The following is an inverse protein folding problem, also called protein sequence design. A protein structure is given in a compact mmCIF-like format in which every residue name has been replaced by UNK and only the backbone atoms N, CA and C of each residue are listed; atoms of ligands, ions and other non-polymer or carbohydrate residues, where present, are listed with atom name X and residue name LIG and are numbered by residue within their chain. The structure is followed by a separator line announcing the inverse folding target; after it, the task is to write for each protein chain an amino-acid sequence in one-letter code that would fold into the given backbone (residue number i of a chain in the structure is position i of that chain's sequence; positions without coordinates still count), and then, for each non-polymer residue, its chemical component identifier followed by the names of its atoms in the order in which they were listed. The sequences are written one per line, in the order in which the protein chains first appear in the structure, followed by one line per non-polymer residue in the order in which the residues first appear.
data_IF_880230191447
#
_entry.id   IF_880230191447
#
_cell.length_a   1.000
_cell.length_b   1.000
_cell.length_c   1.000
_cell.angle_alpha   90.00
_cell.angle_beta   90.00
_cell.angle_gamma   90.00
#
_symmetry.space_group_name_H-M   'P 1'
#
loop_
_entity.id
_entity.type
_entity.pdbx_description
1 polymer ?
#
# COMPACT_ATOMS: atom_id res chain seq x y z
N UNK A 1 15.14 -10.92 22.86
CA UNK A 1 15.08 -9.46 22.97
C UNK A 1 15.97 -9.57 21.01
N UNK A 2 15.50 -8.72 20.01
CA UNK A 2 15.89 -8.85 18.75
C UNK A 2 16.89 -7.72 19.39
N UNK A 3 18.25 -7.98 18.52
CA UNK A 3 19.25 -7.13 18.68
C UNK A 3 19.07 -6.02 17.31
N UNK A 4 19.20 -4.61 17.74
CA UNK A 4 19.48 -3.88 16.41
C UNK A 4 20.97 -3.99 16.03
N UNK A 5 21.00 -4.02 14.86
CA UNK A 5 22.60 -4.18 14.23
C UNK A 5 23.56 -3.02 14.76
N UNK A 6 25.13 -3.58 15.10
CA UNK A 6 25.46 -2.49 15.92
C UNK A 6 26.81 -1.55 15.19
N UNK A 7 26.84 -2.26 13.99
CA UNK A 7 27.77 -0.93 12.79
C UNK A 7 27.00 -1.43 11.26
N UNK A 8 27.22 -0.84 10.67
CA UNK A 8 27.06 -0.98 9.22
C UNK A 8 27.38 -2.09 8.47
N UNK A 9 28.65 -2.45 8.44
CA UNK A 9 29.00 -4.29 7.99
C UNK A 9 28.43 -5.09 8.59
N UNK A 10 28.06 -4.89 9.82
CA UNK A 10 27.31 -5.89 10.50
C UNK A 10 25.41 -5.93 10.15
N UNK A 11 25.48 -4.91 9.86
CA UNK A 11 24.04 -4.68 9.06
C UNK A 11 24.01 -5.09 7.10
N UNK A 12 24.97 -4.41 6.77
CA UNK A 12 25.29 -5.19 5.61
C UNK A 12 25.09 -6.79 5.41
N UNK A 13 25.81 -7.71 5.93
CA UNK A 13 25.79 -9.20 6.60
C UNK A 13 24.41 -9.56 6.76
N UNK A 14 23.98 -9.10 7.49
CA UNK A 14 22.46 -9.55 8.29
C UNK A 14 21.49 -8.97 7.19
N UNK A 15 21.56 -8.60 6.88
CA UNK A 15 20.88 -7.80 5.16
C UNK A 15 20.97 -8.92 4.00
N UNK A 16 21.84 -8.77 3.33
CA UNK A 16 22.19 -10.00 2.87
C UNK A 16 21.84 -11.68 2.96
N UNK A 17 22.15 -11.97 4.46
CA UNK A 17 21.69 -13.20 4.99
C UNK A 17 19.80 -13.07 4.53
N UNK A 18 19.22 -12.17 5.22
CA UNK A 18 18.05 -12.44 5.30
C UNK A 18 17.34 -12.38 3.91
N UNK A 19 17.49 -11.95 3.07
CA UNK A 19 17.70 -11.65 1.69
C UNK A 19 17.47 -13.40 1.56
N UNK A 20 18.65 -13.93 0.79
CA UNK A 20 18.96 -15.29 0.83
C UNK A 20 17.92 -16.18 1.14
N UNK A 21 17.45 -15.78 2.71
CA UNK A 21 16.68 -16.64 3.03
C UNK A 21 15.35 -16.94 2.81
N UNK A 22 14.85 -15.28 2.17
CA UNK A 22 13.69 -14.87 1.32
C UNK A 22 13.75 -15.53 0.24
N UNK A 23 14.35 -15.57 -0.73
CA UNK A 23 14.64 -16.15 -1.83
C UNK A 23 14.78 -17.34 -1.88
N UNK A 24 15.23 -18.47 -0.63
CA UNK A 24 14.51 -19.74 -0.86
C UNK A 24 13.71 -20.15 -0.23
N UNK A 25 12.21 -18.95 0.05
CA UNK A 25 10.81 -19.51 0.37
C UNK A 25 11.14 -19.75 2.11
N UNK A 26 11.93 -18.91 3.02
CA UNK A 26 11.37 -18.90 4.07
C UNK A 26 10.85 -17.54 4.79
N UNK A 27 10.06 -18.20 5.90
CA UNK A 27 8.70 -17.44 6.17
C UNK A 27 9.27 -16.51 7.13
N UNK A 28 8.77 -15.10 7.35
CA UNK A 28 9.87 -14.04 7.67
C UNK A 28 9.60 -13.92 9.24
N UNK A 29 8.92 -15.03 9.96
CA UNK A 29 9.45 -15.28 11.23
C UNK A 29 10.50 -16.27 11.19
N UNK A 30 10.49 -17.36 10.40
CA UNK A 30 11.63 -18.22 10.36
C UNK A 30 13.35 -17.13 10.16
N UNK A 31 13.10 -16.36 8.82
CA UNK A 31 14.08 -15.11 9.28
C UNK A 31 14.27 -14.20 10.58
N UNK A 32 13.94 -13.63 11.11
CA UNK A 32 13.37 -13.05 12.34
C UNK A 32 14.73 -13.99 13.44
N UNK A 33 13.70 -15.05 13.97
CA UNK A 33 14.34 -16.13 14.43
C UNK A 33 16.18 -16.70 14.37
N UNK A 34 16.41 -16.44 13.24
CA UNK A 34 17.66 -17.27 12.17
C UNK A 34 19.13 -15.82 12.36
N UNK A 35 18.25 -14.56 12.03
CA UNK A 35 18.87 -13.49 12.26
C UNK A 35 18.74 -12.49 13.64
N UNK A 36 18.21 -13.05 14.45
CA UNK A 36 17.99 -12.16 15.92
C UNK A 36 17.78 -11.05 15.26
N UNK A 37 17.01 -10.27 14.05
CA UNK A 37 17.23 -9.07 13.89
C UNK A 37 15.49 -8.70 13.72
N UNK A 38 14.59 -7.69 14.47
CA UNK A 38 13.34 -7.32 14.56
C UNK A 38 12.41 -7.65 13.00
N UNK A 39 11.21 -8.01 12.79
CA UNK A 39 10.21 -8.09 11.98
C UNK A 39 9.97 -7.04 11.19
N UNK A 40 10.04 -5.75 11.84
CA UNK A 40 9.69 -4.38 11.05
C UNK A 40 10.97 -3.85 10.86
N UNK A 41 12.32 -4.66 10.85
CA UNK A 41 13.30 -4.00 9.89
C UNK A 41 13.90 -4.72 9.36
N UNK A 42 13.10 -6.54 9.25
CA UNK A 42 13.68 -6.65 7.80
C UNK A 42 12.44 -6.18 7.04
N UNK A 43 11.19 -5.49 7.56
CA UNK A 43 9.79 -5.42 6.31
C UNK A 43 10.60 -3.92 5.73
N UNK A 44 11.12 -3.03 6.73
CA UNK A 44 11.45 -2.28 5.92
C UNK A 44 13.01 -2.35 4.93
N UNK A 45 14.13 -3.35 5.29
CA UNK A 45 15.08 -3.75 4.16
C UNK A 45 14.42 -4.05 3.00
N UNK A 46 13.16 -4.86 2.90
CA UNK A 46 12.76 -5.48 1.92
C UNK A 46 11.62 -4.21 0.85
N UNK A 47 11.15 -3.17 1.84
CA UNK A 47 10.61 -2.21 0.97
C UNK A 47 11.98 -1.14 0.29
N UNK A 48 12.75 -0.75 1.00
CA UNK A 48 13.72 0.02 0.68
C UNK A 48 15.06 -0.87 -0.44
N UNK A 49 14.94 -1.73 -0.63
CA UNK A 49 16.09 -2.98 -1.58
C UNK A 49 14.78 -3.92 -2.40
N UNK A 50 13.11 -3.74 -2.38
CA UNK A 50 12.35 -3.96 -3.50
C UNK A 50 12.41 -5.73 -3.85
N UNK A 51 13.14 -6.51 -2.39
CA UNK A 51 13.02 -7.63 -2.10
C UNK A 51 11.51 -8.31 -2.21
N UNK A 52 10.83 -8.12 -1.79
CA UNK A 52 9.24 -7.65 -1.97
C UNK A 52 8.57 -8.30 -3.79
N UNK A 53 9.32 -7.96 -4.24
CA UNK A 53 8.83 -7.80 -5.70
C UNK A 53 8.81 -9.67 -5.85
N UNK A 54 9.25 -10.63 -5.68
CA UNK A 54 8.98 -12.43 -5.31
C UNK A 54 7.19 -12.49 -5.14
N UNK A 55 7.46 -11.84 -4.03
CA UNK A 55 6.17 -11.91 -3.29
C UNK A 55 4.69 -11.49 -3.94
N UNK A 56 5.24 -9.94 -4.12
CA UNK A 56 3.90 -9.25 -4.68
C UNK A 56 3.32 -10.00 -6.24
N UNK A 57 4.24 -10.81 -7.19
CA UNK A 57 3.45 -11.93 -7.82
C UNK A 57 3.10 -12.80 -7.52
N UNK A 58 3.46 -13.18 -6.20
CA UNK A 58 2.78 -14.95 -5.90
C UNK A 58 1.70 -14.50 -5.15
N UNK A 59 1.58 -13.43 -4.14
CA UNK A 59 0.35 -12.80 -3.76
C UNK A 59 -1.00 -12.60 -4.78
N UNK A 60 -0.40 -12.06 -6.22
CA UNK A 60 -0.98 -11.56 -6.91
C UNK A 60 -2.03 -13.04 -7.64
N UNK A 61 -0.84 -14.04 -8.18
CA UNK A 61 -1.26 -15.36 -8.13
C UNK A 61 -2.31 -15.67 -7.63
N UNK A 62 -1.48 -15.82 -6.40
CA UNK A 62 -2.84 -16.41 -5.38
C UNK A 62 -4.43 -15.78 -5.09
N UNK A 63 -4.33 -14.19 -5.68
CA UNK A 63 -5.57 -13.54 -5.53
C UNK A 63 -6.47 -13.81 -6.86
N UNK A 64 -5.59 -14.26 -7.94
CA UNK A 64 -6.10 -14.51 -9.74
C UNK A 64 -6.66 -16.08 -9.62
N UNK A 65 -6.22 -16.66 -8.75
CA UNK A 65 -6.70 -17.94 -8.63
C UNK A 65 -8.13 -18.45 -7.66
N UNK A 66 -8.71 -17.46 -6.71
CA UNK A 66 -9.11 -17.79 -5.95
C UNK A 66 -10.69 -16.73 -6.33
N UNK A 67 -10.83 -16.79 -6.98
CA UNK A 67 -12.15 -15.54 -8.35
C UNK A 67 -12.53 -17.36 -9.11
N UNK A 68 -14.22 -17.36 -8.28
CA UNK A 68 -15.34 -18.17 -8.73
C UNK A 68 -15.07 -17.90 -10.46
N UNK A 69 -15.43 -18.46 -11.30
CA UNK A 69 -15.63 -17.70 -12.55
C UNK A 69 -17.49 -16.98 -13.15
N UNK A 70 -17.10 -15.71 -13.00
CA UNK A 70 -18.79 -15.07 -13.04
C UNK A 70 -18.66 -15.27 -14.83
N UNK A 71 -19.87 -15.60 -15.19
CA UNK A 71 -20.17 -15.56 -16.68
C UNK A 71 -20.13 -14.45 -17.31
N UNK A 72 -19.12 -14.99 -18.70
CA UNK A 72 -19.11 -14.67 -19.86
C UNK A 72 -20.40 -14.11 -20.28
N UNK A 73 -20.63 -12.97 -20.58
CA UNK A 73 -21.66 -12.58 -21.44
C UNK A 73 -20.90 -11.58 -22.78
N UNK A 74 -20.93 -12.16 -23.90
CA UNK A 74 -20.40 -12.32 -24.97
C UNK A 74 -20.99 -10.67 -25.35
N UNK A 75 -20.71 -9.82 -25.80
CA UNK A 75 -20.99 -9.23 -27.16
C UNK A 75 -19.98 -8.04 -27.81
N UNK A 76 -20.06 -8.93 -29.03
CA UNK A 76 -19.16 -9.34 -30.23
C UNK A 76 -20.04 -7.53 -30.58
N UNK A 77 -19.21 -6.36 -31.23
CA UNK A 77 -19.86 -6.14 -32.53
C UNK A 77 -18.83 -4.43 -32.87
N UNK A 78 -17.63 -5.00 -33.78
CA UNK A 78 -17.03 -3.92 -34.33
C UNK A 78 -17.73 -3.36 -35.76
N UNK A 79 -17.52 -2.25 -36.20
CA UNK A 79 -16.51 -2.02 -37.51
C UNK A 79 -15.93 -0.34 -37.30
N UNK A 80 -14.67 -0.61 -37.43
CA UNK A 80 -13.95 -0.27 -38.70
C UNK A 80 -13.66 1.10 -39.47
N UNK A 81 -12.88 1.67 -39.84
CA UNK A 81 -12.45 2.95 -40.93
C UNK A 81 -12.35 3.99 -40.19
N UNK A 82 -10.80 4.93 -40.45
CA UNK A 82 -10.40 6.04 -41.29
C UNK A 82 -9.13 6.18 -40.58
N UNK A 83 -7.99 6.21 -41.16
CA UNK A 83 -7.18 6.75 -42.19
C UNK A 83 -6.69 7.72 -42.41
N UNK A 84 -5.12 8.26 -42.11
CA UNK A 84 -4.30 8.99 -42.49
C UNK A 84 -4.26 10.76 -42.36
N UNK A 85 -3.04 11.03 -41.97
CA UNK A 85 -1.55 11.03 -42.42
C UNK A 85 -0.86 12.19 -41.70
N UNK A 86 0.22 12.00 -41.46
CA UNK A 86 2.12 12.19 -41.10
C UNK A 86 2.24 13.78 -41.27
N UNK A 87 2.98 14.49 -40.80
CA UNK A 87 3.47 15.38 -40.35
C UNK A 87 4.87 15.18 -39.70
N UNK A 88 5.53 15.36 -40.54
CA UNK A 88 7.51 15.35 -40.50
C UNK A 88 7.61 16.97 -39.87
N UNK A 89 8.45 17.03 -39.13
CA UNK A 89 9.06 18.50 -38.06
C UNK A 89 10.33 18.24 -37.67
N UNK A 90 11.30 18.27 -38.94
CA UNK A 90 12.85 18.28 -38.39
C UNK A 90 12.86 19.76 -38.39
N UNK A 91 13.31 20.51 -36.92
CA UNK A 91 13.94 21.24 -36.99
C UNK A 91 15.08 21.51 -35.98
N UNK A 92 16.20 21.49 -36.59
CA UNK A 92 17.80 21.90 -36.12
C UNK A 92 17.85 23.07 -35.33
N UNK A 93 18.22 23.32 -34.14
CA UNK A 93 18.88 24.46 -33.66
C UNK A 93 19.92 24.12 -32.85
N UNK A 94 21.56 23.61 -33.27
CA UNK A 94 23.18 23.78 -32.48
C UNK A 94 23.01 25.10 -32.36
N UNK A 95 23.93 25.50 -31.02
CA UNK A 95 25.06 26.36 -31.03
C UNK A 95 25.66 25.89 -29.37
N UNK A 96 26.62 26.24 -29.10
CA UNK A 96 27.78 25.62 -28.10
C UNK A 96 28.47 26.70 -27.25
N UNK A 97 28.18 26.67 -25.63
CA UNK A 97 29.37 26.17 -24.85
C UNK A 97 29.23 28.67 -24.54
N UNK A 98 30.06 28.79 -23.55
CA UNK A 98 30.50 28.37 -22.47
C UNK A 98 30.65 29.12 -21.21
N UNK A 99 30.50 28.38 -19.89
CA UNK A 99 30.67 29.10 -19.12
C UNK A 99 30.31 30.14 -17.98
N UNK A 100 30.25 29.80 -16.71
CA UNK A 100 30.15 30.52 -15.59
C UNK A 100 30.32 30.11 -14.09
N UNK A 101 31.77 29.80 -13.64
CA UNK A 101 31.96 29.32 -11.82
C UNK A 101 31.35 30.63 -11.39
N UNK A 102 30.29 30.09 -10.72
CA UNK A 102 30.01 30.93 -9.33
C UNK A 102 29.53 30.21 -8.14
N UNK A 103 29.76 30.09 -7.13
CA UNK A 103 28.97 29.85 -5.83
C UNK A 103 27.88 28.80 -5.10
N UNK A 104 28.10 28.05 -4.04
CA UNK A 104 26.32 27.68 -3.55
C UNK A 104 25.66 28.75 -3.22
N UNK A 105 25.00 29.25 -3.99
CA UNK A 105 23.55 30.23 -3.26
C UNK A 105 22.80 29.36 -3.11
N UNK A 106 22.34 28.63 -1.79
CA UNK A 106 20.84 28.04 -1.39
C UNK A 106 20.01 28.84 -1.21
N UNK A 107 19.10 28.71 -2.64
CA UNK A 107 17.70 29.01 -3.10
C UNK A 107 16.96 27.53 -3.35
N UNK A 108 16.03 27.89 -2.35
CA UNK A 108 14.87 27.15 -2.58
C UNK A 108 14.40 27.08 -3.59
N UNK A 109 14.57 27.07 -4.91
CA UNK A 109 12.94 27.21 -5.48
C UNK A 109 12.46 25.72 -4.78
N UNK A 110 11.23 26.14 -4.70
CA UNK A 110 10.14 25.40 -4.54
C UNK A 110 9.92 25.30 -6.33
N UNK A 111 10.17 24.51 -7.27
CA UNK A 111 10.12 24.48 -8.65
C UNK A 111 9.21 22.87 -8.06
N UNK A 112 7.29 22.94 -8.25
CA UNK A 112 6.54 22.58 -8.55
C UNK A 112 7.16 20.41 -8.60
N UNK A 113 7.20 20.49 -7.47
CA UNK A 113 7.55 18.94 -7.37
C UNK A 113 6.50 17.87 -7.72
N UNK A 114 6.51 17.42 -9.15
CA UNK A 114 4.71 16.37 -9.69
C UNK A 114 4.69 15.95 -8.25
N UNK A 115 3.39 15.96 -7.77
CA UNK A 115 3.24 14.94 -6.71
C UNK A 115 3.35 13.26 -7.64
N UNK A 116 3.98 12.83 -6.00
CA UNK A 116 4.53 11.84 -5.95
C UNK A 116 3.53 10.79 -6.82
N UNK A 117 2.19 10.91 -6.08
CA UNK A 117 1.00 9.76 -7.14
C UNK A 117 0.84 10.29 -8.46
N UNK A 118 1.33 11.50 -8.69
CA UNK A 118 1.05 11.66 -10.46
C UNK A 118 2.24 11.47 -10.62
N UNK A 119 3.61 11.46 -10.54
CA UNK A 119 4.70 11.01 -10.64
C UNK A 119 4.69 10.03 -11.08
N UNK A 120 4.33 8.87 -10.34
CA UNK A 120 3.85 7.55 -10.04
C UNK A 120 3.16 6.82 -11.38
N UNK A 121 1.81 7.79 -11.55
CA UNK A 121 0.91 7.20 -12.24
C UNK A 121 1.62 7.38 -14.19
N UNK A 122 2.38 8.77 -14.12
CA UNK A 122 3.11 9.06 -15.61
C UNK A 122 3.95 7.85 -15.92
N UNK A 123 4.82 7.25 -15.11
CA UNK A 123 5.54 6.49 -14.89
C UNK A 123 4.85 4.76 -14.94
N UNK A 124 4.17 4.93 -15.03
CA UNK A 124 3.21 3.28 -14.64
C UNK A 124 2.71 3.27 -16.47
N UNK A 125 2.24 4.80 -16.86
CA UNK A 125 2.06 4.80 -18.25
C UNK A 125 2.98 4.54 -18.81
N UNK A 126 4.30 5.26 -18.75
CA UNK A 126 5.28 5.01 -19.83
C UNK A 126 5.64 3.63 -19.43
N UNK A 127 5.67 2.61 -18.57
CA UNK A 127 6.06 1.34 -18.68
C UNK A 127 4.73 0.48 -19.35
N UNK A 128 3.41 1.04 -19.11
CA UNK A 128 2.46 0.36 -20.03
C UNK A 128 3.25 0.73 -21.65
N UNK A 129 3.37 1.57 -21.85
CA UNK A 129 3.17 2.09 -23.43
C UNK A 129 4.63 1.35 -24.39
N UNK A 130 5.54 0.91 -23.66
CA UNK A 130 7.24 0.43 -23.55
C UNK A 130 6.65 -1.01 -23.63
N UNK A 131 5.75 -1.69 -22.99
CA UNK A 131 5.25 -3.55 -22.48
C UNK A 131 4.41 -3.22 -23.76
N UNK A 132 3.70 -2.43 -24.48
CA UNK A 132 2.79 -2.46 -25.38
C UNK A 132 3.44 -2.65 -26.76
N UNK A 133 4.72 -1.75 -26.92
CA UNK A 133 5.53 -2.27 -27.64
C UNK A 133 6.20 -3.17 -28.08
N UNK A 134 6.95 -3.93 -27.07
CA UNK A 134 7.24 -4.97 -26.76
C UNK A 134 6.31 -6.05 -26.91
N UNK A 135 5.22 -5.87 -27.06
CA UNK A 135 4.37 -7.39 -27.64
C UNK A 135 3.66 -8.27 -26.62
N UNK A 136 4.03 -7.58 -24.99
CA UNK A 136 3.85 -7.84 -24.07
C UNK A 136 2.29 -7.74 -23.08
N UNK A 137 1.41 -7.40 -23.76
CA UNK A 137 0.32 -7.29 -23.91
C UNK A 137 -0.27 -7.20 -22.74
N UNK A 138 -0.62 -8.30 -22.06
CA UNK A 138 -1.08 -8.95 -20.22
C UNK A 138 -0.33 -7.56 -19.71
N UNK A 139 1.03 -7.78 -19.30
CA UNK A 139 1.58 -6.84 -18.85
C UNK A 139 1.91 -5.45 -18.85
N UNK A 140 1.14 -4.76 -19.96
CA UNK A 140 0.79 -3.85 -20.42
C UNK A 140 -0.52 -3.07 -19.89
N UNK A 141 -1.48 -3.71 -20.04
CA UNK A 141 -2.32 -4.08 -19.10
C UNK A 141 -2.41 -3.59 -17.74
N UNK A 142 -2.13 -4.35 -17.20
CA UNK A 142 -1.78 -4.14 -15.39
C UNK A 142 -1.10 -3.06 -15.36
N UNK A 143 0.11 -2.89 -16.25
CA UNK A 143 0.81 -1.12 -15.94
C UNK A 143 -0.64 -0.16 -16.52
N UNK A 144 -1.34 0.07 -16.92
CA UNK A 144 -2.36 0.86 -17.25
C UNK A 144 -3.43 0.78 -16.33
N UNK A 145 -3.59 -0.36 -15.52
CA UNK A 145 -4.77 -0.46 -13.92
C UNK A 145 -3.81 0.67 -13.14
N UNK A 146 -3.21 0.20 -13.52
CA UNK A 146 -1.91 0.03 -11.99
C UNK A 146 -1.54 1.75 -12.39
N UNK A 147 -1.78 2.76 -13.39
CA UNK A 147 -1.90 3.91 -13.77
C UNK A 147 -2.90 4.41 -13.48
N UNK A 148 -3.81 4.03 -13.52
CA UNK A 148 -5.22 4.80 -13.47
C UNK A 148 -5.71 4.78 -12.08
N UNK A 149 -5.19 3.59 -11.00
CA UNK A 149 -5.13 3.82 -10.13
C UNK A 149 -4.30 5.01 -8.99
N UNK A 150 -3.14 5.08 -9.51
CA UNK A 150 -2.24 6.60 -8.95
C UNK A 150 -3.41 7.62 -9.49
N UNK A 151 -3.61 8.05 -10.85
CA UNK A 151 -4.71 9.05 -11.32
C UNK A 151 -5.40 9.52 -9.90
N UNK A 152 -6.37 8.16 -10.03
CA UNK A 152 -7.55 8.25 -9.22
C UNK A 152 -7.24 8.78 -7.29
N UNK A 153 -6.18 8.01 -6.97
CA UNK A 153 -5.08 8.64 -5.69
C UNK A 153 -4.52 9.81 -5.87
N UNK A 154 -4.45 10.39 -7.08
CA UNK A 154 -3.74 11.61 -7.32
C UNK A 154 -5.05 12.93 -6.80
N UNK A 155 -5.92 12.35 -7.86
CA UNK A 155 -7.39 13.05 -7.56
C UNK A 155 -7.86 13.03 -6.14
N UNK A 156 -8.00 12.26 -5.56
CA UNK A 156 -8.40 12.44 -4.34
C UNK A 156 -7.71 12.88 -3.13
N UNK A 157 -8.13 14.32 -2.81
CA UNK A 157 -7.53 15.50 -2.10
C UNK A 157 -6.76 14.86 -0.79
N UNK A 158 -5.84 14.93 -0.84
CA UNK A 158 -4.97 15.00 1.27
C UNK A 158 -5.62 15.07 2.08
N UNK A 159 -6.49 14.03 3.11
CA UNK A 159 -7.16 14.61 3.98
C UNK A 159 -6.45 15.31 4.67
N UNK A 160 -6.45 17.14 4.97
CA UNK A 160 -6.40 17.78 5.78
C UNK A 160 -6.33 16.93 7.18
N UNK A 161 -5.19 17.99 8.03
CA UNK A 161 -4.77 16.93 9.41
C UNK A 161 -5.87 17.62 10.21
N UNK A 162 -6.78 19.00 9.75
CA UNK A 162 -8.35 18.91 10.48
C UNK A 162 -8.90 18.11 10.21
N UNK A 163 -9.09 17.19 9.00
CA UNK A 163 -10.17 16.67 8.50
C UNK A 163 -10.13 15.11 9.33
N UNK A 164 -8.69 14.93 9.38
CA UNK A 164 -8.48 13.79 9.90
C UNK A 164 -8.25 13.99 11.19
N UNK A 165 -8.13 14.74 12.04
CA UNK A 165 -8.50 14.43 13.31
C UNK A 165 -10.44 15.11 13.92
N UNK A 166 -10.70 15.48 12.54
CA UNK A 166 -12.09 15.44 12.58
C UNK A 166 -12.44 13.84 12.76
N UNK A 167 -12.18 13.44 11.56
CA UNK A 167 -12.35 11.96 11.56
C UNK A 167 -12.20 11.14 12.86
N UNK A 168 -10.64 10.92 13.49
CA UNK A 168 -10.74 10.68 14.86
C UNK A 168 -11.45 10.55 15.86
N UNK A 169 -11.34 11.99 16.01
CA UNK A 169 -12.85 12.50 17.30
C UNK A 169 -14.36 11.97 16.93
N UNK A 170 -14.58 11.39 15.79
CA UNK A 170 -15.83 11.09 15.54
C UNK A 170 -15.73 9.57 15.85
N UNK A 171 -14.56 8.53 14.73
CA UNK A 171 -14.23 7.45 15.79
C UNK A 171 -14.25 6.98 17.08
N UNK A 172 -13.77 7.74 17.90
CA UNK A 172 -13.47 7.81 19.17
C UNK A 172 -14.91 8.29 20.37
N UNK A 173 -15.61 9.33 19.61
CA UNK A 173 -17.02 9.38 20.78
C UNK A 173 -18.11 8.34 20.19
N UNK A 174 -17.69 7.47 19.39
CA UNK A 174 -18.65 6.06 18.71
C UNK A 174 -18.09 4.96 18.94
N UNK A 175 -17.24 5.34 19.96
CA UNK A 175 -16.12 4.11 20.47
C UNK A 175 -16.73 4.32 22.25
N UNK A 176 -16.73 5.49 22.34
CA UNK A 176 -17.16 5.73 23.65
C UNK A 176 -18.50 5.38 24.25
N UNK A 177 -19.09 5.76 22.75
CA UNK A 177 -20.71 5.76 23.16
C UNK A 177 -21.47 3.80 23.13
N UNK A 178 -20.12 3.03 22.44
CA UNK A 178 -20.76 1.74 22.53
C UNK A 178 -19.90 1.39 23.83
N UNK A 179 -18.83 1.44 24.36
CA UNK A 179 -18.31 1.11 25.67
C UNK A 179 -19.37 1.78 26.58
N UNK A 180 -20.36 2.82 27.00
CA UNK A 180 -21.30 2.96 27.51
C UNK A 180 -22.41 2.18 27.63
N UNK A 181 -22.55 2.02 26.28
CA UNK A 181 -24.07 0.78 26.12
C UNK A 181 -23.50 -0.71 26.44
N UNK A 182 -22.33 -0.83 26.39
CA UNK A 182 -21.83 -2.11 26.83
C UNK A 182 -21.69 -2.42 28.70
N UNK A 183 -21.57 -0.88 29.25
CA UNK A 183 -21.24 -1.13 30.96
C UNK A 183 -22.95 -0.90 31.30
N UNK A 184 -23.57 -0.13 30.50
CA UNK A 184 -25.05 -0.58 31.15
C UNK A 184 -25.91 -1.57 30.65
N UNK A 185 -25.49 -2.48 29.85
CA UNK A 185 -25.66 -3.52 29.71
C UNK A 185 -25.46 -4.58 30.62
N UNK A 186 -24.35 -4.70 30.98
CA UNK A 186 -23.73 -5.50 32.09
C UNK A 186 -24.19 -5.48 33.40
N UNK A 187 -23.97 -4.01 33.68
CA UNK A 187 -24.93 -3.29 35.14
C UNK A 187 -26.60 -3.75 34.84
N UNK A 188 -27.08 -4.29 33.76
CA UNK A 188 -28.52 -4.67 34.19
C UNK A 188 -28.67 -6.43 34.13
N UNK A 189 -27.58 -7.17 33.75
CA UNK A 189 -27.71 -8.64 33.40
C UNK A 189 -26.98 -8.75 35.03
N UNK A 190 -26.21 -7.90 35.96
CA UNK A 190 -25.46 -7.73 37.50
C UNK A 190 -27.00 -7.61 38.24
N UNK A 191 -27.88 -6.98 38.26
CA UNK A 191 -28.99 -6.60 38.57
C UNK A 191 -29.93 -7.36 38.43
N UNK A 192 -30.24 -8.17 37.18
CA UNK A 192 -30.97 -9.28 37.18
C UNK A 192 -30.60 -10.46 38.05
N UNK A 193 -29.15 -10.69 38.16
CA UNK A 193 -28.63 -11.93 38.97
C UNK A 193 -28.78 -12.18 40.00
N UNK A 194 -28.83 -10.35 40.77
CA UNK A 194 -29.29 -9.90 42.47
C UNK A 194 -30.48 -9.92 42.41
N UNK A 195 -31.19 -9.72 41.99
CA UNK A 195 -32.55 -10.33 41.94
C UNK A 195 -33.25 -11.36 41.91
N UNK A 196 -32.47 -12.21 40.90
CA UNK A 196 -32.80 -13.87 41.07
C UNK A 196 -32.27 -14.78 42.38
N UNK A 197 -31.41 -14.45 42.84
CA UNK A 197 -30.59 -14.39 44.21
C UNK A 197 -31.61 -14.25 45.13
N UNK A 198 -32.04 -13.34 45.36
CA UNK A 198 -33.49 -12.67 46.45
C UNK A 198 -34.16 -13.64 46.10
N UNK A 199 -35.03 -13.80 44.80
CA UNK A 199 -35.90 -14.54 45.14
C UNK A 199 -35.63 -16.39 45.45
N UNK A 200 -34.72 -16.61 45.10
CA UNK A 200 -33.96 -17.97 45.99
C UNK A 200 -34.29 -17.81 46.98
N UNK A 201 -33.35 -16.91 47.57
CA UNK A 201 -33.23 -17.26 49.03
C UNK A 201 -34.84 -16.69 49.71
N UNK A 202 -35.24 -16.07 49.22
CA UNK A 202 -36.75 -15.98 49.93
C UNK A 202 -37.44 -17.35 50.05
N UNK A 203 -37.58 -18.04 48.90
CA UNK A 203 -38.30 -19.15 48.42
C UNK A 203 -37.85 -20.79 49.59
N UNK A 204 -36.03 -20.30 49.39
CA UNK A 204 -35.88 -21.26 50.91
C UNK A 204 -36.14 -21.08 52.14
N UNK A 205 -36.51 -20.08 52.64
CA UNK A 205 -37.44 -19.29 54.08
C UNK A 205 -38.51 -19.55 54.08
N UNK A 206 -39.31 -20.15 53.21
CA UNK A 206 -40.91 -20.50 53.37
C UNK A 206 -41.12 -22.09 53.33
N UNK A 207 -40.44 -22.67 53.10
CA UNK A 207 -40.40 -24.41 53.34
C UNK A 207 -40.16 -24.99 54.91
#
# INVERSE_FOLDING_TARGET
MPGRPRSTTERARLEARARRMREAGREMNDIVRATGVAGSTLYRWAAENRWRACDLVAEAEAASEAEPPLPISSTSLFPDESRGPESEGLGHSRSSSPGSRLSPGKRHLEEDAPDPKQAAAEHALGLAMTLARTGRLREAEAAMRLADRFARAAADPPMTPEARAAKAARDKAEEEESLAAARAELEARLDRLAAQLRAEEGAAEEE
#
